data_IF_719433331927
#
_entry.id   IF_719433331927
#
_cell.length_a   1.000
_cell.length_b   1.000
_cell.length_c   1.000
_cell.angle_alpha   90.00
_cell.angle_beta   90.00
_cell.angle_gamma   90.00
#
_symmetry.space_group_name_H-M   'P 1'
#
loop_
_entity.id
_entity.type
_entity.pdbx_description
1 polymer ?
#
# COMPACT_ATOMS: atom_id res chain seq x y z
N UNK A 1 8.88 88.97 -39.31
CA UNK A 1 7.42 89.30 -39.34
C UNK A 1 6.52 88.53 -38.65
N UNK A 2 6.07 88.68 -37.54
CA UNK A 2 5.26 87.59 -37.20
C UNK A 2 4.16 86.70 -37.46
N UNK A 3 3.40 85.41 -36.95
CA UNK A 3 2.83 85.55 -36.34
C UNK A 3 2.67 84.11 -35.55
N UNK A 4 2.20 83.45 -34.47
CA UNK A 4 1.83 82.72 -33.29
C UNK A 4 1.03 81.03 -34.13
N UNK A 5 1.49 80.30 -33.70
CA UNK A 5 0.64 78.94 -33.76
C UNK A 5 0.19 78.26 -32.55
N UNK A 6 -1.09 78.10 -32.38
CA UNK A 6 -2.05 78.41 -30.86
C UNK A 6 -1.64 76.32 -30.93
N UNK A 7 -1.69 76.11 -29.42
CA UNK A 7 -1.69 74.54 -29.57
C UNK A 7 -2.95 74.18 -28.98
N UNK A 8 -4.05 72.85 -29.49
CA UNK A 8 -4.70 72.54 -28.56
C UNK A 8 -4.63 71.07 -28.70
N UNK A 9 -4.98 70.71 -27.08
CA UNK A 9 -4.96 69.45 -26.82
C UNK A 9 -6.05 68.32 -27.61
N UNK A 10 -5.06 66.75 -27.44
CA UNK A 10 -6.20 65.66 -27.67
C UNK A 10 -5.56 64.18 -26.81
N UNK A 11 -5.74 64.87 -25.16
CA UNK A 11 -5.31 63.59 -25.18
C UNK A 11 -6.50 62.86 -23.91
N UNK A 12 -7.09 62.90 -23.79
CA UNK A 12 -8.26 62.79 -22.77
C UNK A 12 -9.54 61.58 -23.05
N UNK A 13 -9.25 60.89 -24.07
CA UNK A 13 -10.44 60.11 -24.12
C UNK A 13 -10.83 58.07 -23.77
N UNK A 14 -9.55 57.95 -23.30
CA UNK A 14 -9.63 56.14 -22.86
C UNK A 14 -9.49 56.18 -21.65
N UNK A 15 -9.51 56.63 -20.31
CA UNK A 15 -9.77 56.35 -19.03
C UNK A 15 -11.27 56.84 -18.38
N UNK A 16 -11.95 57.49 -19.47
CA UNK A 16 -13.04 58.00 -18.93
C UNK A 16 -14.27 56.74 -19.39
N UNK A 17 -14.06 55.90 -20.77
CA UNK A 17 -14.70 54.62 -21.34
C UNK A 17 -14.52 53.81 -19.75
N UNK A 18 -13.30 53.25 -19.08
CA UNK A 18 -13.55 52.19 -18.14
C UNK A 18 -14.12 52.40 -16.84
N UNK A 19 -13.81 53.88 -16.79
CA UNK A 19 -14.56 54.47 -15.48
C UNK A 19 -16.42 54.56 -15.83
N UNK A 20 -16.70 54.39 -16.93
CA UNK A 20 -17.97 54.98 -17.55
C UNK A 20 -19.12 53.45 -17.62
N UNK A 21 -18.31 52.52 -17.88
CA UNK A 21 -17.55 50.61 -18.07
C UNK A 21 -18.44 50.07 -16.60
N UNK A 22 -17.63 50.84 -15.51
CA UNK A 22 -17.88 50.06 -14.35
C UNK A 22 -19.03 51.08 -13.41
N UNK A 23 -19.45 51.91 -13.56
CA UNK A 23 -20.27 52.69 -13.43
C UNK A 23 -21.97 52.21 -13.72
N UNK A 24 -22.20 51.53 -14.80
CA UNK A 24 -23.46 50.69 -15.00
C UNK A 24 -23.76 49.93 -13.98
N UNK A 25 -22.99 48.94 -13.53
CA UNK A 25 -23.00 48.06 -12.45
C UNK A 25 -23.52 48.63 -10.79
N UNK A 26 -24.31 48.31 -10.91
CA UNK A 26 -25.07 49.31 -9.58
C UNK A 26 -24.18 47.99 -8.44
N UNK A 27 -24.13 48.95 -7.07
CA UNK A 27 -23.40 48.31 -6.09
C UNK A 27 -23.28 46.89 -5.65
N UNK A 28 -24.68 46.29 -5.47
CA UNK A 28 -25.05 44.96 -5.29
C UNK A 28 -24.61 44.14 -6.43
N UNK A 29 -24.43 44.87 -7.80
CA UNK A 29 -23.70 43.61 -9.10
C UNK A 29 -22.60 43.56 -8.85
N UNK A 30 -21.70 44.46 -8.43
CA UNK A 30 -20.33 44.47 -8.13
C UNK A 30 -20.11 43.56 -6.73
N UNK A 31 -21.04 43.80 -5.31
CA UNK A 31 -20.56 43.17 -4.40
C UNK A 31 -20.93 41.42 -5.00
N UNK A 32 -22.27 41.08 -5.70
CA UNK A 32 -22.20 39.81 -6.08
C UNK A 32 -21.22 38.78 -6.82
N UNK A 33 -20.59 40.00 -7.71
CA UNK A 33 -19.21 39.14 -8.50
C UNK A 33 -17.91 39.41 -7.63
N UNK A 34 -17.92 39.80 -6.91
CA UNK A 34 -16.73 39.97 -5.80
C UNK A 34 -16.99 38.59 -4.59
N UNK A 35 -18.30 38.44 -4.49
CA UNK A 35 -18.14 37.18 -3.41
C UNK A 35 -17.96 36.29 -4.06
N UNK A 36 -18.73 36.18 -5.25
CA UNK A 36 -18.89 34.58 -6.45
C UNK A 36 -17.28 35.02 -6.67
N UNK A 37 -16.75 35.32 -6.72
CA UNK A 37 -14.71 35.63 -7.30
C UNK A 37 -14.12 34.50 -5.87
N UNK A 38 -14.80 34.89 -5.05
CA UNK A 38 -13.69 34.80 -3.86
C UNK A 38 -14.44 33.00 -3.36
N UNK A 39 -15.98 32.99 -2.97
CA UNK A 39 -16.14 31.73 -3.53
C UNK A 39 -15.37 30.88 -4.53
N UNK A 40 -15.61 31.38 -5.79
CA UNK A 40 -14.49 30.25 -6.56
C UNK A 40 -13.41 30.29 -6.33
N UNK A 41 -12.35 31.40 -5.63
CA UNK A 41 -11.06 31.02 -5.39
C UNK A 41 -11.07 30.45 -4.12
N UNK A 42 -12.10 30.69 -2.95
CA UNK A 42 -12.13 29.42 -1.79
C UNK A 42 -11.74 28.24 -2.49
N UNK A 43 -13.24 27.83 -2.94
CA UNK A 43 -13.39 26.72 -3.62
C UNK A 43 -12.50 26.11 -4.50
N UNK A 44 -11.52 26.76 -5.28
CA UNK A 44 -10.15 26.27 -6.16
C UNK A 44 -8.99 25.92 -4.96
N UNK A 45 -8.87 27.13 -3.81
CA UNK A 45 -7.87 26.34 -2.82
C UNK A 45 -8.24 25.50 -2.26
N UNK A 46 -9.14 25.29 -1.71
CA UNK A 46 -10.02 24.11 -1.38
C UNK A 46 -9.80 23.13 -1.99
N UNK A 47 -9.80 22.82 -3.31
CA UNK A 47 -9.80 21.70 -4.26
C UNK A 47 -8.57 21.31 -4.55
N UNK A 48 -7.51 22.64 -4.36
CA UNK A 48 -6.24 22.42 -4.44
C UNK A 48 -5.35 21.78 -4.09
N UNK A 49 -5.85 22.32 -2.36
CA UNK A 49 -5.08 21.89 -1.01
C UNK A 49 -6.07 20.68 -0.34
N UNK A 50 -7.02 20.02 -1.29
CA UNK A 50 -7.65 19.08 -0.96
C UNK A 50 -6.29 17.48 -1.09
N UNK A 51 -6.10 17.14 -0.40
CA UNK A 51 -5.46 15.13 -0.25
C UNK A 51 -6.19 15.00 -1.27
N UNK A 52 -7.48 14.69 -1.22
CA UNK A 52 -8.39 14.09 -2.56
C UNK A 52 -7.68 14.82 -4.38
N UNK A 53 -7.11 15.50 -4.07
CA UNK A 53 -7.02 16.66 -5.52
C UNK A 53 -6.15 15.98 -6.02
N UNK A 54 -4.61 15.50 -5.63
CA UNK A 54 -3.49 14.79 -6.04
C UNK A 54 -3.98 13.11 -6.23
N UNK A 55 -5.18 12.24 -5.81
CA UNK A 55 -5.09 10.87 -5.71
C UNK A 55 -6.07 10.44 -7.06
N UNK A 56 -6.39 12.03 -7.54
CA UNK A 56 -7.24 11.89 -8.85
C UNK A 56 -6.46 12.02 -10.39
N UNK A 57 -5.35 12.67 -10.02
CA UNK A 57 -4.31 12.37 -11.65
C UNK A 57 -3.30 11.59 -11.29
N UNK A 58 -2.77 10.62 -12.16
CA UNK A 58 -2.04 9.78 -12.52
C UNK A 58 -0.56 10.42 -11.75
N UNK A 59 -0.80 11.37 -12.26
CA UNK A 59 0.69 12.19 -11.60
C UNK A 59 0.71 13.00 -10.23
N UNK A 60 -0.23 12.28 -9.41
CA UNK A 60 -0.48 13.46 -7.84
C UNK A 60 0.49 12.22 -7.31
N UNK A 61 1.33 11.11 -7.38
CA UNK A 61 2.89 10.81 -6.68
C UNK A 61 3.54 11.91 -7.11
N UNK A 62 3.96 12.57 -8.00
CA UNK A 62 5.20 13.57 -8.36
C UNK A 62 5.03 14.87 -7.57
N UNK A 63 4.24 15.04 -7.13
CA UNK A 63 3.23 16.43 -6.66
C UNK A 63 3.34 16.17 -4.63
N UNK A 64 3.20 15.07 -3.92
CA UNK A 64 2.62 14.44 -2.73
C UNK A 64 3.57 14.06 -2.11
N UNK A 65 5.41 14.10 -2.20
CA UNK A 65 6.22 13.79 -1.18
C UNK A 65 6.16 14.19 -0.14
N UNK A 66 5.73 13.53 1.14
CA UNK A 66 5.94 13.67 2.28
C UNK A 66 7.58 14.20 2.51
N UNK A 67 8.35 14.97 2.15
CA UNK A 67 9.50 15.41 2.12
C UNK A 67 9.81 15.78 4.04
N UNK A 68 9.11 15.86 4.69
CA UNK A 68 9.00 15.80 5.93
C UNK A 68 8.54 15.13 6.91
N UNK A 69 8.28 13.55 6.55
CA UNK A 69 8.71 12.48 6.98
C UNK A 69 9.93 12.15 7.93
N UNK A 70 10.00 12.44 9.63
CA UNK A 70 11.44 12.82 9.83
C UNK A 70 11.94 11.68 10.09
N UNK A 71 11.40 10.55 9.48
CA UNK A 71 12.66 9.39 9.61
C UNK A 71 12.65 8.78 7.75
N UNK A 72 12.01 9.79 7.14
CA UNK A 72 12.65 9.80 5.59
C UNK A 72 13.79 9.55 5.13
N UNK A 73 13.97 8.40 5.02
CA UNK A 73 15.51 8.33 3.48
C UNK A 73 15.80 9.60 2.45
N UNK A 74 14.62 9.75 2.15
CA UNK A 74 15.01 10.65 1.18
C UNK A 74 15.29 11.44 1.14
N UNK A 75 16.10 12.62 0.05
CA UNK A 75 17.00 13.70 -0.06
C UNK A 75 15.81 14.53 0.01
N UNK A 76 16.10 15.43 0.98
CA UNK A 76 15.19 16.11 1.55
C UNK A 76 15.28 17.85 0.64
N UNK A 77 14.71 17.59 -0.29
CA UNK A 77 14.60 18.87 -1.50
C UNK A 77 13.98 19.79 -1.52
N UNK A 78 14.23 20.34 -0.03
CA UNK A 78 13.41 22.01 0.28
C UNK A 78 14.38 22.42 0.41
N UNK A 79 15.26 23.17 -1.30
CA UNK A 79 16.43 23.96 -1.51
C UNK A 79 17.00 24.75 0.01
N UNK A 80 18.10 24.42 0.29
CA UNK A 80 18.74 25.13 1.99
C UNK A 80 18.10 25.95 3.34
N UNK A 81 16.82 25.38 2.98
CA UNK A 81 15.86 26.03 4.02
C UNK A 81 15.19 24.89 5.09
N UNK A 82 14.92 23.45 4.65
CA UNK A 82 14.56 22.76 5.60
C UNK A 82 15.96 22.42 6.80
N UNK A 83 15.91 22.59 8.01
CA UNK A 83 16.56 22.04 8.70
C UNK A 83 16.24 20.62 8.33
N UNK A 84 17.54 19.88 8.27
CA UNK A 84 17.42 18.53 8.48
C UNK A 84 16.82 17.67 10.34
N UNK A 85 15.64 17.35 10.79
CA UNK A 85 15.56 17.13 12.26
C UNK A 85 16.27 16.28 12.64
N UNK A 86 17.45 16.41 13.64
CA UNK A 86 18.64 16.46 14.42
C UNK A 86 18.14 14.65 14.70
N UNK A 87 18.15 14.30 14.22
CA UNK A 87 17.32 12.71 15.12
C UNK A 87 18.19 12.08 16.51
N UNK A 88 19.68 12.66 16.42
CA UNK A 88 20.38 12.60 17.34
C UNK A 88 19.78 13.22 18.97
N UNK A 89 18.53 14.19 18.71
CA UNK A 89 18.41 15.01 19.30
C UNK A 89 16.85 14.36 20.10
N UNK A 90 16.57 13.25 19.51
CA UNK A 90 15.10 12.45 19.49
C UNK A 90 15.52 11.63 20.76
N UNK A 91 14.35 11.14 21.52
CA UNK A 91 14.03 10.83 22.43
C UNK A 91 13.96 9.09 22.00
N UNK A 92 14.18 7.75 22.53
CA UNK A 92 13.90 7.02 21.53
C UNK A 92 12.60 6.76 20.99
N UNK A 93 11.57 6.89 22.52
CA UNK A 93 10.08 7.31 21.98
C UNK A 93 9.64 7.49 20.47
N UNK A 94 10.61 8.68 20.57
CA UNK A 94 9.95 9.97 19.11
C UNK A 94 10.33 9.41 18.06
N UNK A 95 11.98 8.39 18.04
CA UNK A 95 12.29 7.53 17.08
C UNK A 95 11.32 6.97 16.79
N UNK A 96 10.76 5.80 17.65
CA UNK A 96 9.79 4.96 17.67
C UNK A 96 8.39 5.37 16.81
N UNK A 97 8.00 6.04 17.25
CA UNK A 97 6.57 6.58 17.37
C UNK A 97 7.09 7.84 15.45
N UNK A 98 7.97 8.21 15.26
CA UNK A 98 8.07 8.31 13.67
C UNK A 98 8.50 7.22 13.00
N UNK A 99 8.82 5.93 13.30
CA UNK A 99 8.70 4.70 12.34
C UNK A 99 7.42 4.19 12.83
N UNK A 100 6.80 3.96 13.26
CA UNK A 100 5.54 3.63 13.27
C UNK A 100 4.61 4.94 12.58
N UNK A 101 4.88 6.06 12.10
CA UNK A 101 4.15 7.18 11.34
C UNK A 101 3.39 6.76 10.01
N UNK A 102 2.27 6.32 9.63
CA UNK A 102 1.80 6.11 8.49
C UNK A 102 1.99 6.97 7.59
N UNK A 103 1.99 8.37 8.03
CA UNK A 103 2.02 10.01 7.62
C UNK A 103 0.74 10.24 6.27
N UNK A 104 0.30 11.64 6.93
CA UNK A 104 -0.90 11.67 6.85
C UNK A 104 -1.24 11.43 4.90
N UNK A 105 -0.24 12.04 4.20
CA UNK A 105 0.35 11.67 2.39
C UNK A 105 1.36 10.57 2.28
N UNK A 106 0.92 9.51 1.10
CA UNK A 106 2.29 8.68 0.55
C UNK A 106 3.77 9.54 0.79
N UNK A 107 4.20 8.42 1.04
CA UNK A 107 5.72 8.31 1.17
C UNK A 107 5.97 8.10 -0.25
N UNK A 108 5.66 6.55 -0.54
CA UNK A 108 5.99 5.39 -1.25
C UNK A 108 4.71 5.57 -2.54
N UNK A 109 5.18 4.46 -3.39
CA UNK A 109 4.42 4.76 -4.48
C UNK A 109 3.02 3.06 -3.93
N UNK A 110 3.91 2.31 -3.65
CA UNK A 110 3.95 1.11 -3.16
C UNK A 110 4.39 0.44 -1.68
N UNK A 111 3.59 0.41 -0.88
CA UNK A 111 4.26 -0.39 0.23
C UNK A 111 4.15 -1.94 0.30
N UNK A 112 4.74 -2.87 0.03
CA UNK A 112 5.01 -4.11 -0.07
C UNK A 112 4.58 -5.05 1.32
N UNK A 113 3.60 -5.56 1.86
CA UNK A 113 3.33 -6.06 3.42
C UNK A 113 3.69 -7.52 3.25
N UNK A 114 4.51 -8.23 3.66
CA UNK A 114 4.85 -9.18 4.50
C UNK A 114 4.83 -9.59 5.58
N UNK A 115 4.62 -10.72 6.06
CA UNK A 115 4.27 -11.12 7.34
C UNK A 115 5.52 -12.35 7.30
N UNK A 116 6.45 -12.63 8.40
CA UNK A 116 7.32 -13.65 8.52
C UNK A 116 7.93 -13.69 10.05
N UNK A 117 8.48 -14.82 10.12
CA UNK A 117 9.33 -15.27 11.66
C UNK A 117 10.22 -15.86 11.36
N UNK A 118 11.28 -15.84 11.80
CA UNK A 118 12.31 -16.82 11.27
C UNK A 118 12.79 -18.13 11.96
N UNK A 119 11.88 -19.17 11.61
CA UNK A 119 11.75 -20.44 12.07
C UNK A 119 11.56 -21.49 11.28
N UNK A 120 11.61 -21.47 9.79
CA UNK A 120 11.45 -22.15 9.02
C UNK A 120 9.70 -22.24 8.64
N UNK A 121 9.02 -21.32 8.82
CA UNK A 121 7.74 -20.95 8.85
C UNK A 121 7.51 -21.35 7.42
N UNK A 122 6.28 -22.21 7.15
CA UNK A 122 6.10 -23.12 5.79
C UNK A 122 7.04 -23.91 5.31
N UNK A 123 7.96 -23.94 6.06
CA UNK A 123 9.37 -25.23 5.01
C UNK A 123 10.18 -24.48 4.20
N UNK A 124 11.38 -24.96 4.44
CA UNK A 124 12.66 -23.88 3.33
C UNK A 124 12.09 -22.78 3.33
N UNK A 125 11.83 -21.73 4.46
CA UNK A 125 11.50 -20.30 4.28
C UNK A 125 12.69 -19.80 3.84
N UNK A 126 13.68 -19.77 4.51
CA UNK A 126 14.89 -18.99 4.09
C UNK A 126 15.41 -18.77 2.81
N UNK A 127 15.29 -19.56 2.07
CA UNK A 127 15.57 -19.19 0.32
C UNK A 127 14.29 -18.11 -0.13
N UNK A 128 13.01 -19.17 0.15
CA UNK A 128 11.89 -18.06 -0.30
C UNK A 128 11.72 -17.00 0.13
N UNK A 129 12.15 -16.46 1.37
CA UNK A 129 11.97 -15.33 1.62
C UNK A 129 13.15 -14.23 1.24
N UNK A 130 14.22 -14.95 1.08
CA UNK A 130 15.29 -14.23 0.42
C UNK A 130 15.22 -13.62 -1.09
N UNK A 131 14.48 -14.58 -1.61
CA UNK A 131 13.90 -14.82 -3.27
C UNK A 131 13.09 -13.73 -3.42
N UNK A 132 11.74 -13.60 -2.15
CA UNK A 132 10.62 -12.51 -2.63
C UNK A 132 11.54 -11.07 -2.01
N UNK A 133 12.83 -10.70 -1.11
CA UNK A 133 13.15 -9.71 -0.92
C UNK A 133 13.90 -9.27 -2.18
N UNK A 134 14.71 -9.95 -2.71
CA UNK A 134 15.48 -10.48 -3.56
C UNK A 134 14.71 -9.64 -5.09
N UNK A 135 13.46 -10.05 -5.44
CA UNK A 135 12.35 -10.18 -6.45
C UNK A 135 12.21 -8.57 -6.06
N UNK A 136 11.94 -8.20 -5.04
CA UNK A 136 10.79 -6.96 -4.70
C UNK A 136 12.01 -5.70 -5.07
N UNK A 137 13.34 -6.04 -4.43
CA UNK A 137 14.53 -5.32 -5.12
C UNK A 137 14.68 -4.76 -6.57
N UNK A 138 14.41 -5.90 -7.29
CA UNK A 138 15.03 -5.95 -8.59
C UNK A 138 13.37 -5.23 -9.78
N UNK A 139 12.40 -5.22 -9.09
CA UNK A 139 11.26 -4.42 -9.19
C UNK A 139 11.37 -3.15 -9.05
N UNK A 140 11.76 -2.83 -7.72
CA UNK A 140 12.01 -1.34 -7.70
C UNK A 140 13.14 -0.55 -8.34
N UNK A 141 14.48 -1.26 -8.77
CA UNK A 141 15.23 -1.05 -9.09
C UNK A 141 15.24 -0.94 -11.08
N UNK A 142 14.06 -2.24 -11.52
CA UNK A 142 13.91 -1.83 -13.30
C UNK A 142 12.73 -1.02 -13.01
N UNK A 143 11.76 -0.59 -12.33
CA UNK A 143 10.67 0.41 -12.57
C UNK A 143 11.07 1.83 -12.10
N UNK A 144 12.30 1.93 -11.40
CA UNK A 144 12.56 3.45 -10.98
C UNK A 144 11.60 4.13 -9.62
N UNK A 145 10.68 3.25 -8.96
CA UNK A 145 9.93 3.81 -8.56
C UNK A 145 9.70 3.91 -7.15
N UNK A 146 9.39 4.75 -6.04
CA UNK A 146 9.98 4.57 -4.73
C UNK A 146 8.74 3.29 -3.82
N UNK A 147 9.72 2.33 -3.45
CA UNK A 147 8.87 1.09 -3.01
C UNK A 147 9.49 1.14 -1.31
N UNK A 148 8.24 1.08 -0.71
CA UNK A 148 9.09 0.07 0.84
C UNK A 148 8.25 -1.34 0.86
N UNK A 149 9.40 -2.28 1.01
CA UNK A 149 9.36 -3.30 1.51
C UNK A 149 8.82 -3.01 3.09
N UNK A 150 7.70 -3.52 3.74
CA UNK A 150 7.78 -3.53 4.92
C UNK A 150 7.36 -5.06 5.67
N UNK A 151 7.86 -5.64 6.12
CA UNK A 151 8.15 -6.62 6.70
C UNK A 151 7.73 -6.92 8.14
N UNK A 152 6.66 -7.78 8.63
CA UNK A 152 6.34 -7.90 9.84
C UNK A 152 6.97 -8.81 10.26
N UNK A 153 7.99 -9.00 11.39
CA UNK A 153 8.24 -10.14 11.59
C UNK A 153 7.35 -10.14 13.22
N UNK A 154 6.59 -11.34 12.98
CA UNK A 154 5.34 -11.58 13.89
C UNK A 154 6.14 -12.80 15.33
N UNK A 155 6.11 -12.44 16.15
CA UNK A 155 6.55 -13.21 17.55
C UNK A 155 7.83 -14.76 17.16
N UNK A 156 9.08 -13.45 17.10
CA UNK A 156 9.82 -13.94 17.07
C UNK A 156 10.40 -15.12 17.68
N UNK A 157 11.03 -16.42 17.62
CA UNK A 157 11.15 -17.51 18.34
C UNK A 157 12.39 -16.47 19.20
N UNK A 158 12.06 -17.31 20.53
CA UNK A 158 13.54 -17.13 21.48
C UNK A 158 14.88 -17.59 20.85
N UNK A 159 16.02 -16.88 21.11
CA UNK A 159 17.25 -17.71 20.98
C UNK A 159 17.62 -17.77 19.44
N UNK A 160 16.66 -17.32 18.28
CA UNK A 160 17.01 -16.88 16.86
C UNK A 160 17.19 -15.45 16.40
N UNK A 161 18.32 -15.52 15.96
CA UNK A 161 18.48 -14.57 15.25
C UNK A 161 17.32 -13.33 14.27
N UNK A 162 16.77 -11.83 14.66
CA UNK A 162 16.09 -11.43 13.61
C UNK A 162 16.11 -12.01 12.38
N UNK A 163 15.15 -11.03 11.59
CA UNK A 163 14.99 -11.32 9.52
C UNK A 163 16.29 -10.31 9.60
N UNK A 164 16.00 -9.28 10.21
CA UNK A 164 17.21 -8.05 9.88
C UNK A 164 18.33 -8.83 10.21
N UNK A 165 19.02 -9.51 10.71
CA UNK A 165 20.39 -10.13 10.73
C UNK A 165 20.70 -11.87 10.18
N UNK A 166 19.47 -12.11 9.53
CA UNK A 166 19.58 -13.02 8.62
C UNK A 166 19.17 -13.35 7.10
N UNK A 167 18.51 -12.29 6.91
CA UNK A 167 18.15 -11.77 5.53
C UNK A 167 19.60 -10.57 4.72
N UNK A 168 19.94 -10.74 3.40
CA UNK A 168 20.76 -10.21 2.72
C UNK A 168 19.57 -8.60 2.18
N UNK A 169 19.77 -7.56 2.26
CA UNK A 169 19.09 -6.09 2.47
C UNK A 169 20.21 -5.64 1.24
N UNK A 170 19.48 -5.26 -0.14
CA UNK A 170 20.05 -4.95 -0.97
C UNK A 170 19.97 -3.49 -1.23
N UNK A 171 21.46 -2.62 -1.13
CA UNK A 171 21.13 -0.79 -1.22
C UNK A 171 20.39 -0.50 -2.39
N UNK A 172 19.68 -0.09 -2.53
CA UNK A 172 18.57 0.93 -3.24
C UNK A 172 18.40 2.38 -3.44
N UNK A 173 18.06 3.35 -3.88
CA UNK A 173 17.52 4.73 -4.04
C UNK A 173 15.95 4.39 -4.14
N UNK A 174 15.29 3.41 -4.86
CA UNK A 174 14.08 3.19 -5.05
C UNK A 174 13.54 2.10 -3.79
N UNK A 175 14.45 1.64 -3.04
CA UNK A 175 13.43 0.66 -2.48
C UNK A 175 13.98 0.85 -0.78
N UNK A 176 13.02 0.81 0.29
CA UNK A 176 13.36 1.25 1.53
C UNK A 176 13.09 -0.04 2.45
N UNK A 177 13.38 -0.65 3.02
CA UNK A 177 12.87 -1.74 4.07
C UNK A 177 12.78 -1.13 5.44
N UNK A 178 11.27 -1.26 5.98
CA UNK A 178 10.60 -1.67 7.29
C UNK A 178 10.43 -2.49 7.90
N UNK A 179 11.08 -2.90 9.28
CA UNK A 179 11.03 -4.11 10.11
C UNK A 179 9.58 -3.74 11.21
N UNK A 180 8.72 -3.96 11.18
CA UNK A 180 7.88 -3.93 12.32
C UNK A 180 7.97 -5.40 13.22
N UNK A 181 8.54 -4.90 14.40
CA UNK A 181 8.30 -6.71 14.80
C UNK A 181 7.74 -6.67 16.36
N UNK A 182 7.22 -7.55 15.97
CA UNK A 182 6.00 -7.60 16.82
C UNK A 182 6.22 -8.69 18.09
N UNK A 183 6.03 -8.26 19.06
CA UNK A 183 7.16 -9.15 20.60
C UNK A 183 6.14 -10.06 20.93
N UNK A 184 6.30 -11.23 21.53
CA UNK A 184 5.62 -12.55 22.18
C UNK A 184 4.33 -11.80 23.02
N UNK A 185 4.65 -10.89 23.74
CA UNK A 185 4.07 -10.38 24.94
C UNK A 185 2.45 -9.80 24.13
N UNK A 186 2.88 -9.25 23.00
CA UNK A 186 1.50 -8.82 21.64
C UNK A 186 0.56 -9.79 21.67
N UNK A 187 1.58 -11.14 21.05
CA UNK A 187 0.71 -12.14 20.71
C UNK A 187 0.80 -12.91 21.90
N UNK A 188 0.76 -12.96 22.82
CA UNK A 188 -0.33 -13.65 24.05
C UNK A 188 -1.16 -12.69 24.08
N UNK A 189 -1.34 -11.48 24.67
CA UNK A 189 -2.38 -10.39 24.54
C UNK A 189 -3.70 -10.76 23.74
N UNK A 190 -3.21 -11.08 22.72
CA UNK A 190 -4.53 -11.73 21.30
C UNK A 190 -5.06 -12.57 22.00
N UNK A 191 -6.18 -12.85 21.38
CA UNK A 191 -7.64 -13.78 21.56
C UNK A 191 -7.35 -14.59 22.85
N UNK A 192 -6.75 -13.98 24.22
CA UNK A 192 -7.52 -14.43 25.28
C UNK A 192 -6.07 -15.08 25.78
N UNK A 193 -4.83 -15.04 25.42
CA UNK A 193 -4.00 -16.03 25.89
C UNK A 193 -3.37 -17.09 24.48
N UNK A 194 -3.21 -16.36 23.10
CA UNK A 194 -3.18 -16.70 21.62
C UNK A 194 -4.04 -18.02 21.28
N UNK A 195 -4.29 -18.01 20.29
CA UNK A 195 -4.92 -19.11 19.10
C UNK A 195 -4.23 -20.13 19.48
N UNK A 196 -5.02 -21.22 20.13
CA UNK A 196 -3.66 -22.50 21.19
C UNK A 196 -3.24 -22.87 19.51
N UNK A 197 -1.89 -23.22 19.51
CA UNK A 197 -1.11 -23.92 18.98
C UNK A 197 -0.30 -23.19 17.70
N UNK A 198 -1.11 -21.52 17.27
CA UNK A 198 -0.49 -20.92 16.44
C UNK A 198 0.60 -20.33 16.80
N UNK A 199 2.10 -20.14 15.88
CA UNK A 199 2.99 -19.56 16.38
C UNK A 199 3.10 -17.70 15.35
N UNK A 200 2.08 -17.68 14.72
CA UNK A 200 1.58 -16.72 13.65
C UNK A 200 0.77 -16.43 12.98
N UNK A 201 -0.01 -15.15 13.49
CA UNK A 201 -0.89 -14.22 13.48
C UNK A 201 -0.53 -13.46 11.62
N UNK A 202 -1.07 -14.38 10.95
CA UNK A 202 -0.68 -14.00 9.21
C UNK A 202 -1.56 -12.70 9.14
N UNK A 203 -2.72 -12.61 9.21
CA UNK A 203 -4.22 -11.94 9.17
C UNK A 203 -3.57 -10.75 9.99
N UNK A 204 -3.61 -10.76 10.82
CA UNK A 204 -3.72 -9.86 12.13
C UNK A 204 -1.83 -8.87 11.93
N UNK A 205 -0.97 -10.10 11.38
CA UNK A 205 0.26 -9.16 11.19
C UNK A 205 0.05 -8.31 9.75
N UNK A 206 -0.93 -9.06 8.53
CA UNK A 206 -0.94 -8.49 7.61
C UNK A 206 -1.46 -6.95 7.92
N UNK A 207 -2.52 -6.57 8.62
CA UNK A 207 -3.33 -5.39 9.35
C UNK A 207 -2.37 -4.89 9.79
N UNK A 208 -1.22 -5.04 11.26
CA UNK A 208 -0.49 -3.84 11.63
C UNK A 208 0.70 -3.42 10.21
N UNK A 209 1.11 -4.37 9.04
CA UNK A 209 1.60 -4.18 8.14
C UNK A 209 0.97 -2.96 7.07
N UNK A 210 -0.62 -3.09 7.10
CA UNK A 210 -1.87 -2.32 6.19
C UNK A 210 -1.84 -1.08 7.18
N UNK A 211 -1.80 -0.76 8.59
CA UNK A 211 -2.24 0.07 9.26
C UNK A 211 -0.87 1.05 9.29
N UNK A 212 0.68 0.59 9.16
CA UNK A 212 1.70 1.46 9.48
C UNK A 212 2.30 1.64 8.28
N UNK A 213 1.61 1.24 7.04
CA UNK A 213 2.40 1.51 5.43
C UNK A 213 2.52 2.82 4.58
N UNK A 214 3.08 3.20 4.54
CA UNK A 214 3.64 4.85 3.85
C UNK A 214 3.39 4.70 2.11
N UNK A 215 2.76 3.54 1.97
CA UNK A 215 2.87 3.10 0.26
C UNK A 215 1.02 3.72 -0.48
N UNK A 216 1.18 4.77 -1.24
CA UNK A 216 -0.26 5.31 -1.70
C UNK A 216 -0.88 3.98 -2.26
N UNK A 217 -0.32 2.80 -2.93
CA UNK A 217 -0.86 1.78 -2.62
C UNK A 217 0.12 1.03 -1.64
N UNK A 218 -0.98 -0.57 -1.57
CA UNK A 218 -0.36 -1.16 -0.12
C UNK A 218 -1.17 -2.88 -0.61
N UNK A 219 0.19 -3.40 -0.74
CA UNK A 219 0.02 -5.16 -1.81
C UNK A 219 0.41 -5.76 -0.12
N UNK A 220 -0.86 -6.80 0.11
CA UNK A 220 -0.09 -7.85 1.06
C UNK A 220 0.12 -9.04 -0.27
N UNK A 221 1.01 -9.56 0.33
CA UNK A 221 1.52 -10.75 -0.39
C UNK A 221 2.11 -11.79 0.73
N UNK A 222 2.38 -12.89 0.26
CA UNK A 222 3.02 -14.22 1.23
C UNK A 222 4.66 -14.11 1.17
N UNK A 223 5.51 -14.49 2.00
CA UNK A 223 6.63 -14.34 2.08
C UNK A 223 7.53 -15.42 1.08
N UNK A 224 6.86 -16.11 0.14
CA UNK A 224 7.28 -16.92 -0.72
C UNK A 224 7.10 -16.62 -2.25
N UNK A 225 6.44 -15.46 -2.55
CA UNK A 225 6.17 -15.11 -3.98
C UNK A 225 6.86 -13.94 -4.43
N UNK A 226 6.98 -14.27 -5.60
CA UNK A 226 8.19 -13.35 -6.59
C UNK A 226 7.23 -12.69 -7.47
N UNK A 227 7.44 -11.72 -7.83
CA UNK A 227 6.92 -10.70 -8.96
C UNK A 227 7.23 -11.09 -10.36
N UNK A 228 6.13 -10.91 -11.01
CA UNK A 228 6.15 -11.04 -12.32
C UNK A 228 6.39 -9.28 -13.35
N UNK A 229 6.42 -9.66 -14.59
CA UNK A 229 7.17 -8.63 -15.51
C UNK A 229 5.50 -7.94 -15.73
N UNK A 230 4.15 -8.82 -15.09
CA UNK A 230 2.93 -7.66 -15.43
C UNK A 230 3.07 -7.31 -14.24
N UNK A 231 3.66 -7.30 -13.20
CA UNK A 231 4.29 -6.33 -12.01
C UNK A 231 4.45 -5.09 -12.17
N UNK A 232 5.43 -4.99 -12.95
CA UNK A 232 6.50 -4.06 -13.03
C UNK A 232 6.21 -3.36 -14.32
N UNK A 233 5.52 -3.89 -15.49
CA UNK A 233 4.57 -3.01 -16.12
C UNK A 233 3.32 -2.67 -15.67
N UNK A 234 2.43 -2.95 -14.28
CA UNK A 234 1.76 -2.15 -14.05
C UNK A 234 2.03 -0.74 -12.95
N UNK A 235 2.43 -0.78 -12.50
CA UNK A 235 3.56 0.13 -11.55
C UNK A 235 4.26 1.10 -12.45
N UNK A 236 4.45 0.61 -13.94
CA UNK A 236 4.96 1.41 -14.91
C UNK A 236 3.39 2.54 -15.50
N UNK A 237 2.90 1.97 -15.77
CA UNK A 237 1.35 2.27 -16.35
C UNK A 237 0.60 2.84 -15.46
N UNK A 238 1.14 3.22 -14.02
CA UNK A 238 0.22 3.37 -12.90
C UNK A 238 -1.72 3.11 -12.76
N UNK A 239 -1.88 1.92 -13.25
CA UNK A 239 -3.29 1.24 -13.30
C UNK A 239 -3.78 1.09 -12.36
N UNK A 240 -3.63 1.26 -11.05
CA UNK A 240 -4.25 0.90 -10.09
C UNK A 240 -5.31 2.38 -9.83
N UNK A 241 -6.21 1.98 -8.79
CA UNK A 241 -6.82 3.53 -8.27
C UNK A 241 -7.55 3.01 -7.07
N UNK A 242 -7.96 3.84 -6.54
CA UNK A 242 -8.87 4.34 -5.25
C UNK A 242 -10.03 3.60 -5.44
N UNK A 243 -10.56 3.13 -4.27
CA UNK A 243 -11.89 2.32 -4.03
C UNK A 243 -11.70 0.91 -5.00
N UNK A 244 -10.85 0.44 -5.11
CA UNK A 244 -11.08 -0.89 -5.64
C UNK A 244 -10.06 -1.73 -5.00
N UNK A 245 -10.65 -2.88 -4.88
CA UNK A 245 -9.28 -4.38 -4.54
C UNK A 245 -8.61 -4.64 -5.94
N UNK A 246 -7.95 -5.80 -5.61
CA UNK A 246 -6.71 -5.75 -6.93
C UNK A 246 -6.51 -7.23 -6.74
N UNK A 247 -6.89 -8.48 -7.12
CA UNK A 247 -6.40 -9.56 -6.93
C UNK A 247 -6.12 -10.51 -8.53
N UNK A 248 -5.29 -11.69 -8.67
CA UNK A 248 -4.87 -12.36 -9.31
C UNK A 248 -5.68 -13.71 -9.67
N UNK A 249 -5.62 -14.11 -10.63
CA UNK A 249 -5.23 -15.56 -11.00
C UNK A 249 -4.33 -16.17 -10.27
N UNK A 250 -4.36 -17.32 -9.50
CA UNK A 250 -3.08 -18.11 -8.78
C UNK A 250 -3.43 -20.06 -8.57
N UNK A 251 -2.90 -20.39 -8.90
CA UNK A 251 -2.89 -21.61 -9.22
C UNK A 251 -2.76 -22.45 -7.58
N UNK A 252 -3.75 -23.60 -7.44
CA UNK A 252 -3.72 -23.99 -5.94
C UNK A 252 -2.69 -24.44 -5.44
N UNK A 253 -1.74 -24.73 -4.10
CA UNK A 253 -0.57 -25.09 -4.04
C UNK A 253 -0.70 -26.68 -3.44
N UNK A 254 -1.10 -27.28 -4.45
CA UNK A 254 -0.96 -28.61 -4.43
C UNK A 254 0.57 -29.55 -4.94
N UNK A 255 0.67 -30.77 -4.63
CA UNK A 255 1.70 -30.81 -5.17
C UNK A 255 1.71 -31.18 -6.78
N UNK A 256 2.46 -30.90 -7.69
CA UNK A 256 2.29 -31.08 -9.26
C UNK A 256 3.29 -31.74 -10.03
N UNK A 257 2.98 -33.07 -10.86
CA UNK A 257 3.94 -33.80 -11.46
C UNK A 257 4.82 -32.22 -12.05
N UNK A 258 4.11 -31.50 -12.95
CA UNK A 258 4.78 -29.86 -13.66
C UNK A 258 4.15 -28.98 -12.98
N UNK A 259 4.96 -28.00 -12.62
CA UNK A 259 4.23 -27.05 -11.66
C UNK A 259 3.73 -26.00 -13.32
N UNK A 260 2.50 -25.65 -12.91
CA UNK A 260 1.48 -25.00 -13.57
C UNK A 260 1.78 -23.41 -13.38
N UNK A 261 1.55 -22.54 -14.39
CA UNK A 261 2.09 -21.26 -14.54
C UNK A 261 2.37 -20.07 -13.45
N UNK A 262 1.55 -20.35 -12.35
CA UNK A 262 1.60 -19.38 -11.66
C UNK A 262 2.76 -19.59 -9.80
N UNK A 263 3.27 -21.34 -10.33
CA UNK A 263 3.80 -22.08 -9.34
C UNK A 263 5.51 -21.98 -10.19
N UNK A 264 6.17 -21.69 -8.98
CA UNK A 264 7.51 -21.50 -9.48
C UNK A 264 8.66 -22.50 -9.06
N UNK A 265 10.23 -22.71 -9.58
CA UNK A 265 10.53 -23.29 -8.39
C UNK A 265 12.33 -23.05 -8.61
N UNK A 266 12.52 -22.00 -7.55
CA UNK A 266 13.68 -20.86 -7.43
C UNK A 266 14.67 -22.01 -6.79
N UNK A 267 15.98 -21.90 -7.15
CA UNK A 267 16.87 -22.46 -6.17
C UNK A 267 17.27 -21.56 -5.04
N UNK A 268 18.32 -22.31 -3.84
CA UNK A 268 18.59 -21.51 -2.72
C UNK A 268 20.08 -20.66 -3.94
N UNK A 269 19.31 -19.51 -3.25
CA UNK A 269 20.42 -17.85 -4.04
C UNK A 269 20.26 -17.70 -4.93
N UNK A 270 18.85 -18.04 -5.33
CA UNK A 270 18.98 -17.39 -7.11
C UNK A 270 19.85 -16.03 -7.51
N UNK A 271 20.17 -16.07 -8.72
CA UNK A 271 20.60 -14.99 -9.69
C UNK A 271 19.52 -14.03 -9.61
N UNK A 272 19.98 -13.05 -9.97
CA UNK A 272 19.10 -11.74 -10.84
C UNK A 272 18.54 -12.18 -11.69
N UNK A 273 18.70 -12.91 -12.70
CA UNK A 273 18.67 -13.37 -14.23
C UNK A 273 17.33 -14.70 -13.64
N UNK A 274 17.67 -15.29 -12.77
CA UNK A 274 16.55 -17.05 -12.38
C UNK A 274 15.54 -16.31 -11.85
N UNK A 275 15.50 -14.76 -10.45
CA UNK A 275 14.58 -14.42 -10.44
C UNK A 275 13.82 -13.92 -11.65
N UNK A 276 14.25 -13.41 -12.21
CA UNK A 276 13.80 -12.41 -13.51
C UNK A 276 12.96 -13.13 -14.40
N UNK A 277 13.81 -14.45 -14.95
CA UNK A 277 12.98 -15.53 -15.68
C UNK A 277 12.01 -16.15 -15.46
N UNK A 278 11.95 -16.71 -13.80
CA UNK A 278 11.40 -17.46 -13.01
C UNK A 278 9.93 -17.29 -13.16
N UNK A 279 8.96 -15.54 -13.36
CA UNK A 279 7.76 -15.45 -13.16
C UNK A 279 7.01 -14.85 -14.47
N UNK A 280 7.65 -15.76 -15.52
CA UNK A 280 7.80 -14.95 -17.12
C UNK A 280 6.18 -14.68 -17.57
N UNK A 281 5.43 -13.88 -16.91
CA UNK A 281 4.15 -12.98 -16.97
C UNK A 281 4.18 -12.21 -17.52
N UNK A 282 4.45 -11.41 -19.24
CA UNK A 282 4.69 -10.32 -19.72
C UNK A 282 3.81 -10.14 -20.78
N UNK A 283 2.62 -10.43 -20.65
CA UNK A 283 1.39 -10.05 -21.74
C UNK A 283 1.93 -9.00 -22.70
N UNK A 284 2.16 -7.55 -21.58
CA UNK A 284 1.86 -6.35 -22.53
C UNK A 284 3.64 -5.51 -22.53
N UNK A 285 3.74 -5.06 -23.70
CA UNK A 285 4.58 -4.47 -24.07
C UNK A 285 4.99 -2.56 -22.53
N UNK A 286 6.36 -2.60 -22.50
CA UNK A 286 6.74 -1.95 -20.91
C UNK A 286 5.55 -0.55 -20.97
N UNK A 287 5.20 -0.41 -20.03
CA UNK A 287 4.24 1.07 -19.48
C UNK A 287 2.84 0.75 -20.50
N UNK A 288 2.64 -0.35 -20.93
CA UNK A 288 1.05 -0.72 -21.53
C UNK A 288 0.31 -2.01 -21.02
N UNK A 289 0.78 -1.77 -19.90
CA UNK A 289 0.09 -2.72 -18.82
C UNK A 289 -1.83 -2.49 -19.00
N UNK A 290 -2.67 -3.28 -19.18
CA UNK A 290 -3.90 -2.72 -18.81
C UNK A 290 -4.82 -3.16 -17.88
N UNK A 291 -5.74 -3.09 -17.09
CA UNK A 291 -5.95 -3.91 -16.06
C UNK A 291 -7.61 -4.34 -17.16
N UNK A 292 -7.79 -5.69 -16.61
CA UNK A 292 -8.84 -6.18 -16.82
C UNK A 292 -10.48 -5.53 -16.46
N UNK A 293 -10.83 -5.19 -17.46
CA UNK A 293 -12.67 -4.56 -16.91
C UNK A 293 -13.02 -5.65 -15.74
N UNK A 294 -13.77 -4.75 -14.94
CA UNK A 294 -14.36 -5.21 -13.56
C UNK A 294 -15.47 -6.21 -14.45
N UNK A 295 -15.29 -7.18 -13.10
CA UNK A 295 -16.36 -8.64 -13.40
C UNK A 295 -16.73 -8.40 -11.42
N UNK A 296 -17.88 -7.92 -11.74
CA UNK A 296 -18.94 -8.27 -10.90
C UNK A 296 -18.76 -9.80 -10.15
N UNK A 297 -18.82 -9.55 -8.47
CA UNK A 297 -18.43 -11.34 -7.85
C UNK A 297 -19.90 -11.69 -7.51
N UNK A 298 -20.02 -12.55 -7.95
CA UNK A 298 -21.63 -13.65 -8.08
C UNK A 298 -21.55 -14.90 -7.15
N UNK A 299 -22.59 -15.71 -7.09
CA UNK A 299 -22.13 -17.39 -6.57
C UNK A 299 -21.61 -18.17 -7.52
N UNK A 300 -21.58 -17.66 -8.33
CA UNK A 300 -21.15 -18.76 -9.43
C UNK A 300 -19.25 -18.68 -9.81
N UNK A 301 -18.78 -17.22 -9.74
CA UNK A 301 -17.61 -16.84 -10.32
C UNK A 301 -16.70 -16.38 -8.74
N UNK A 302 -17.06 -16.43 -7.42
CA UNK A 302 -16.43 -15.97 -6.33
C UNK A 302 -15.25 -16.68 -5.90
N UNK A 303 -15.22 -18.18 -6.07
CA UNK A 303 -14.62 -18.84 -5.78
C UNK A 303 -13.40 -18.64 -6.60
N UNK A 304 -13.68 -18.52 -8.43
CA UNK A 304 -12.92 -18.23 -9.28
C UNK A 304 -11.57 -16.88 -8.76
N UNK A 305 -12.43 -16.08 -8.66
CA UNK A 305 -11.69 -14.97 -8.21
C UNK A 305 -10.90 -14.62 -6.84
N UNK A 306 -11.51 -15.16 -6.00
CA UNK A 306 -11.00 -15.00 -3.96
C UNK A 306 -10.26 -16.35 -4.06
N UNK A 307 -10.27 -17.67 -4.34
CA UNK A 307 -8.98 -18.10 -4.17
C UNK A 307 -7.77 -18.03 -4.52
N UNK A 308 -7.44 -18.90 -3.38
CA UNK A 308 -5.57 -18.31 -3.01
C UNK A 308 -5.06 -16.73 -3.50
N UNK A 309 -6.41 -15.98 -2.79
CA UNK A 309 -5.90 -14.37 -3.41
C UNK A 309 -5.09 -13.65 -1.88
N UNK A 310 -4.45 -14.46 -1.21
CA UNK A 310 -3.63 -14.57 -0.18
C UNK A 310 -2.15 -14.00 -0.49
N UNK A 311 -1.47 -14.77 -1.90
CA UNK A 311 -0.39 -14.47 -2.82
C UNK A 311 -0.79 -13.10 -3.45
N UNK A 312 -1.54 -12.43 -3.81
CA UNK A 312 -1.80 -11.11 -3.89
C UNK A 312 -3.54 -10.59 -3.39
N UNK A 313 -3.30 -9.68 -2.63
CA UNK A 313 -4.00 -8.57 -2.84
C UNK A 313 -3.52 -6.69 -2.42
N UNK A 314 -4.13 -6.07 -3.29
CA UNK A 314 -3.52 -4.87 -3.60
C UNK A 314 -4.94 -3.78 -3.36
N UNK A 315 -4.69 -2.65 -2.65
CA UNK A 315 -5.76 -1.90 -2.37
C UNK A 315 -4.87 -0.23 -2.43
N UNK A 316 -5.78 1.06 -2.54
CA UNK A 316 -5.56 1.56 -1.91
C UNK A 316 -5.34 2.16 -0.79
N UNK A 317 -4.14 2.34 0.37
CA UNK A 317 -4.23 2.91 1.27
C UNK A 317 -5.84 3.33 2.20
N UNK A 318 -6.05 4.13 1.57
CA UNK A 318 -7.61 4.50 1.71
C UNK A 318 -8.65 3.47 1.63
N UNK A 319 -8.51 2.74 0.79
CA UNK A 319 -9.66 1.61 0.70
C UNK A 319 -9.33 0.33 1.83
N UNK A 320 -8.28 0.13 2.37
CA UNK A 320 -7.77 -0.86 3.34
C UNK A 320 -8.86 -0.51 4.73
N UNK A 321 -8.61 0.99 4.83
CA UNK A 321 -9.31 1.63 6.25
C UNK A 321 -10.68 1.80 5.72
N UNK A 322 -11.32 1.33 4.71
CA UNK A 322 -12.76 1.58 4.62
C UNK A 322 -13.44 -0.08 4.96
N UNK A 323 -12.22 -0.93 4.85
CA UNK A 323 -12.33 -2.68 5.09
C UNK A 323 -12.12 -3.21 6.44
N UNK A 324 -11.11 -2.17 7.39
CA UNK A 324 -10.26 -2.29 8.42
C UNK A 324 -9.46 -3.44 8.67
N UNK A 325 -8.80 -4.07 7.24
CA UNK A 325 -8.08 -5.06 6.90
C UNK A 325 -8.82 -6.20 7.05
N UNK A 326 -8.13 -7.38 7.05
CA UNK A 326 -8.67 -8.54 7.42
C UNK A 326 -9.42 -8.86 8.39
N UNK A 327 -10.86 -9.54 8.60
CA UNK A 327 -11.26 -9.89 10.10
C UNK A 327 -10.31 -10.44 11.16
N UNK A 328 -9.92 -10.16 11.88
CA UNK A 328 -8.91 -10.68 13.25
C UNK A 328 -9.55 -11.88 14.48
N UNK A 329 -10.85 -11.22 14.18
CA UNK A 329 -12.29 -12.37 14.99
C UNK A 329 -11.80 -13.82 14.30
N UNK A 330 -11.43 -13.65 13.34
CA UNK A 330 -11.84 -14.97 12.12
C UNK A 330 -10.37 -16.12 12.35
N UNK A 331 -10.83 -17.03 11.28
CA UNK A 331 -10.34 -18.13 10.68
C UNK A 331 -8.41 -17.94 10.41
N UNK A 332 -8.20 -19.09 10.66
CA UNK A 332 -6.36 -19.02 9.80
C UNK A 332 -6.36 -19.30 8.40
N UNK A 333 -7.68 -19.09 8.07
CA UNK A 333 -7.84 -19.59 6.29
C UNK A 333 -8.91 -19.19 6.14
N UNK A 334 -8.66 -18.92 4.48
CA UNK A 334 -10.00 -18.15 3.49
C UNK A 334 -10.55 -16.47 4.23
N UNK A 335 -9.63 -15.93 4.74
CA UNK A 335 -9.59 -14.64 5.05
C UNK A 335 -9.28 -13.73 4.18
N UNK A 336 -8.77 -14.13 3.12
CA UNK A 336 -8.87 -12.93 1.81
C UNK A 336 -9.91 -13.19 0.77
N UNK A 337 -10.43 -14.39 1.23
CA UNK A 337 -11.47 -14.84 0.14
C UNK A 337 -12.77 -13.68 1.38
N UNK A 338 -12.87 -13.57 2.38
CA UNK A 338 -13.65 -12.75 3.16
C UNK A 338 -13.26 -11.89 3.19
N UNK A 339 -12.46 -11.17 2.82
CA UNK A 339 -12.22 -9.33 2.99
C UNK A 339 -12.63 -9.48 1.22
N UNK A 340 -12.84 -10.06 0.88
CA UNK A 340 -12.69 -9.40 -1.13
C UNK A 340 -14.39 -9.55 -1.13
N UNK A 341 -15.23 -10.68 -0.42
CA UNK A 341 -16.55 -10.51 -0.30
C UNK A 341 -16.98 -9.89 0.27
N UNK A 342 -16.98 -9.18 1.24
CA UNK A 342 -16.85 -8.14 2.34
C UNK A 342 -17.12 -6.95 1.40
N UNK A 343 -15.57 -6.44 0.70
CA UNK A 343 -15.30 -5.29 0.46
C UNK A 343 -16.69 -5.21 -1.06
N UNK A 344 -16.91 -6.40 -1.75
CA UNK A 344 -17.54 -6.45 -3.08
C UNK A 344 -19.69 -6.35 -2.49
N UNK A 345 -19.56 -7.05 -1.47
CA UNK A 345 -20.57 -7.65 -1.00
C UNK A 345 -21.50 -6.76 0.17
N UNK A 346 -20.86 -6.27 0.69
CA UNK A 346 -21.38 -5.22 2.03
C UNK A 346 -20.74 -3.85 1.93
N UNK A 347 -19.67 -3.64 1.20
CA UNK A 347 -19.20 -2.34 0.75
C UNK A 347 -19.13 -1.69 -0.54
N UNK A 348 -19.82 -2.07 -1.52
CA UNK A 348 -19.88 -2.16 -2.90
C UNK A 348 -18.41 -1.50 -3.19
N UNK A 349 -17.19 -2.12 -2.89
CA UNK A 349 -16.23 -1.89 -3.32
C UNK A 349 -15.73 -2.70 -4.79
N UNK A 350 -15.76 -2.45 -5.73
CA UNK A 350 -15.20 -3.48 -7.18
C UNK A 350 -13.76 -4.22 -6.63
N UNK A 351 -14.49 -5.30 -7.56
CA UNK A 351 -12.87 -6.19 -7.17
C UNK A 351 -12.46 -6.10 -8.65
N UNK A 352 -11.16 -6.07 -8.92
CA UNK A 352 -10.51 -6.25 -10.11
C UNK A 352 -9.61 -7.31 -9.96
N UNK A 353 -10.05 -8.57 -10.67
CA UNK A 353 -9.44 -9.89 -10.75
C UNK A 353 -8.39 -9.89 -12.24
N UNK A 354 -7.15 -10.00 -12.03
CA UNK A 354 -6.37 -10.03 -13.01
C UNK A 354 -5.85 -11.50 -13.68
N UNK A 355 -6.54 -12.30 -14.60
CA UNK A 355 -6.19 -13.60 -14.92
C UNK A 355 -4.98 -13.83 -15.25
N UNK A 356 -4.24 -13.08 -16.00
CA UNK A 356 -2.70 -12.78 -15.93
C UNK A 356 -1.56 -12.26 -14.64
N UNK A 357 -1.23 -13.07 -14.10
CA UNK A 357 -0.50 -12.72 -12.62
C UNK A 357 0.27 -11.72 -12.29
N UNK A 358 0.53 -11.19 -11.35
CA UNK A 358 1.13 -10.21 -10.51
C UNK A 358 2.39 -11.01 -9.63
N UNK A 359 2.33 -12.13 -9.23
CA UNK A 359 3.21 -12.57 -8.58
C UNK A 359 3.36 -14.37 -9.67
N UNK A 360 4.06 -14.76 -8.59
CA UNK A 360 4.04 -16.15 -8.81
C UNK A 360 4.61 -17.08 -7.44
N UNK A 361 4.07 -17.97 -6.74
CA UNK A 361 4.36 -18.33 -5.70
C UNK A 361 5.58 -19.83 -6.14
N UNK A 362 6.25 -19.47 -4.33
CA UNK A 362 8.10 -20.58 -4.68
C UNK A 362 7.11 -21.79 -3.96
N UNK A 363 6.68 -23.11 -5.08
CA UNK A 363 7.02 -24.24 -4.49
C UNK A 363 7.27 -24.73 -3.79
N UNK A 364 6.69 -25.22 -2.54
CA UNK A 364 6.71 -26.14 -1.31
C UNK A 364 6.04 -27.25 -0.90
N UNK A 365 6.64 -28.07 0.13
CA UNK A 365 5.93 -29.21 0.62
C UNK A 365 4.76 -28.05 1.50
N UNK A 366 3.26 -29.24 1.62
CA UNK A 366 2.28 -28.19 2.39
C UNK A 366 2.94 -28.75 3.58
N UNK A 367 2.91 -27.77 4.30
CA UNK A 367 2.86 -27.73 5.84
C UNK A 367 1.58 -28.16 6.44
N UNK A 368 1.02 -28.85 7.28
CA UNK A 368 -0.79 -29.03 7.79
C UNK A 368 -0.84 -28.09 9.25
N UNK A 369 -1.46 -27.04 8.82
CA UNK A 369 -2.29 -26.49 10.43
C UNK A 369 -2.86 -26.87 10.76
N UNK A 370 -2.85 -27.49 12.33
CA UNK A 370 -4.46 -28.12 12.97
C UNK A 370 -5.28 -27.05 12.99
N UNK A 371 -6.28 -27.81 13.22
CA UNK A 371 -7.30 -26.91 13.39
C UNK A 371 -8.26 -26.12 12.07
N UNK A 372 -7.48 -25.61 11.15
CA UNK A 372 -8.29 -24.76 10.09
C UNK A 372 -9.28 -25.12 9.53
N UNK A 373 -10.10 -26.59 9.85
CA UNK A 373 -11.43 -26.84 9.02
C UNK A 373 -12.19 -26.13 10.19
N UNK A 374 -12.06 -25.72 11.26
CA UNK A 374 -13.30 -25.47 12.05
C UNK A 374 -13.35 -23.49 12.02
N UNK A 375 -12.17 -23.16 11.81
CA UNK A 375 -11.74 -21.81 11.96
C UNK A 375 -12.61 -21.00 10.64
N UNK A 376 -13.88 -21.66 10.24
CA UNK A 376 -14.85 -21.24 9.07
C UNK A 376 -16.58 -21.04 9.41
N UNK A 377 -16.94 -21.93 10.60
CA UNK A 377 -17.59 -22.95 11.05
C UNK A 377 -19.43 -21.94 11.21
N UNK A 378 -18.57 -20.70 11.04
CA UNK A 378 -20.06 -19.45 11.18
C UNK A 378 -19.98 -18.10 10.28
N UNK A 379 -19.16 -18.52 9.37
CA UNK A 379 -19.43 -17.46 7.85
C UNK A 379 -20.50 -18.06 6.52
N UNK A 380 -21.49 -17.53 6.78
CA UNK A 380 -22.46 -17.94 6.09
C UNK A 380 -22.59 -16.56 4.20
N UNK A 381 -21.63 -17.41 3.48
CA UNK A 381 -21.19 -16.88 2.01
C UNK A 381 -22.85 -15.94 1.39
N UNK A 382 -23.97 -17.04 1.65
CA UNK A 382 -25.33 -16.36 0.97
C UNK A 382 -25.98 -15.54 1.94
N UNK A 383 -25.38 -15.09 3.08
CA UNK A 383 -25.82 -14.48 4.57
C UNK A 383 -25.48 -12.90 3.65
N UNK A 384 -23.71 -13.18 3.53
CA UNK A 384 -22.97 -11.89 2.87
C UNK A 384 -23.53 -11.00 2.17
N UNK A 385 -23.92 -11.65 0.69
CA UNK A 385 -24.07 -11.75 -0.34
C UNK A 385 -25.58 -10.69 -0.21
N UNK A 386 -26.36 -11.59 0.90
CA UNK A 386 -27.86 -10.70 1.16
C UNK A 386 -27.62 -9.49 1.86
N UNK A 387 -26.32 -9.28 2.11
CA UNK A 387 -26.03 -8.20 3.23
C UNK A 387 -26.56 -8.12 4.63
N UNK A 388 -26.84 -9.72 4.86
CA UNK A 388 -27.30 -10.23 6.10
C UNK A 388 -26.38 -9.78 7.60
N UNK A 389 -25.00 -10.14 7.01
CA UNK A 389 -24.06 -10.34 7.60
C UNK A 389 -22.79 -9.77 6.93
N UNK A 390 -21.80 -9.15 8.26
CA UNK A 390 -20.95 -8.16 8.32
C UNK A 390 -19.82 -8.73 8.74
N UNK A 391 -19.03 -9.41 8.10
CA UNK A 391 -17.54 -9.72 9.04
C UNK A 391 -17.10 -8.62 8.65
N UNK A 392 -16.69 -7.77 9.57
CA UNK A 392 -15.62 -6.61 9.36
C UNK A 392 -14.92 -6.16 11.38
N UNK A 393 -13.68 -5.94 11.20
CA UNK A 393 -13.29 -5.74 12.43
C UNK A 393 -14.12 -3.82 12.64
N UNK A 394 -14.26 -3.46 13.26
CA UNK A 394 -14.82 -2.36 14.40
C UNK A 394 -12.94 -1.73 13.78
N UNK A 395 -13.58 0.14 13.26
CA UNK A 395 -12.96 1.14 13.05
C UNK A 395 -11.85 0.98 14.37
N UNK A 396 -11.85 1.19 15.67
CA UNK A 396 -10.70 1.29 16.24
C UNK A 396 -10.63 -0.01 17.23
N UNK A 397 -10.86 -1.31 16.43
CA UNK A 397 -10.03 -2.55 16.75
C UNK A 397 -9.59 -3.61 15.77
N UNK A 398 -8.83 -2.50 15.61
CA UNK A 398 -8.16 -3.55 14.21
C UNK A 398 -6.41 -3.21 13.87
N UNK A 399 -5.47 -4.19 13.45
CA UNK A 399 -4.32 -3.79 13.26
C UNK A 399 -3.23 -3.47 15.08
N UNK A 400 -3.93 -4.06 16.16
CA UNK A 400 -3.44 -4.02 17.24
C UNK A 400 -3.67 -2.46 18.07
N UNK A 401 -4.94 -1.78 17.73
CA UNK A 401 -5.41 -0.31 18.05
C UNK A 401 -5.53 -0.56 19.54
N UNK A 402 -6.27 -1.90 19.74
CA UNK A 402 -6.69 -1.85 20.93
C UNK A 402 -5.26 -2.40 22.58
N UNK A 403 -4.22 -2.68 21.64
CA UNK A 403 -2.94 -2.87 22.49
C UNK A 403 -2.09 -1.56 22.81
N UNK A 404 -1.34 -1.78 23.87
CA UNK A 404 -0.79 -0.53 24.55
C UNK A 404 1.04 -0.84 23.53
N UNK A 405 0.97 -0.40 22.41
CA UNK A 405 2.14 -0.73 21.22
C UNK A 405 4.07 -0.70 21.95
N UNK A 406 3.63 0.51 22.59
CA UNK A 406 5.08 0.77 23.27
C UNK A 406 5.30 0.09 24.74
N UNK A 407 4.34 -0.13 25.66
CA UNK A 407 4.76 -0.89 26.85
C UNK A 407 4.48 -2.43 26.21
N UNK A 408 4.09 -2.65 25.14
CA UNK A 408 4.56 -4.10 25.11
C UNK A 408 5.60 -4.49 23.99
N UNK A 409 6.40 -3.16 23.88
CA UNK A 409 8.17 -4.08 22.87
C UNK A 409 7.61 -4.38 21.56
N UNK A 410 6.29 -3.22 20.64
CA UNK A 410 6.78 -3.18 19.32
C UNK A 410 7.89 -2.41 18.97
N UNK A 411 8.71 -3.11 18.19
CA UNK A 411 9.81 -2.60 17.84
C UNK A 411 10.17 -2.44 16.00
N UNK A 412 10.29 -0.98 15.58
CA UNK A 412 10.19 -0.57 14.27
C UNK A 412 11.67 -0.07 14.11
N UNK A 413 12.00 -0.30 12.82
CA UNK A 413 13.37 -0.13 12.21
C UNK A 413 13.27 -0.14 10.56
N UNK A 414 14.02 1.12 9.80
CA UNK A 414 13.92 1.35 8.59
C UNK A 414 15.20 1.91 8.10
N UNK A 415 15.33 1.23 6.72
CA UNK A 415 16.60 1.59 6.47
C UNK A 415 16.86 1.53 4.85
N UNK A 416 17.83 1.46 4.14
CA UNK A 416 17.88 1.54 2.50
C UNK A 416 18.81 0.16 2.28
N UNK A 417 19.27 -0.60 2.91
CA UNK A 417 20.05 -1.51 3.09
C UNK A 417 21.49 -1.48 2.98
N UNK A 418 22.21 -2.66 2.39
CA UNK A 418 23.21 -2.52 2.75
C UNK A 418 24.11 -3.25 4.29
N UNK A 419 25.34 -3.47 4.26
CA UNK A 419 25.85 -4.19 5.07
C UNK A 419 26.39 -2.90 6.09
N UNK A 420 25.09 -3.48 7.56
CA UNK A 420 25.31 -2.10 8.10
C UNK A 420 26.51 -2.16 8.71
N UNK A 421 26.81 -0.62 8.72
CA UNK A 421 27.68 0.20 9.76
C UNK A 421 26.28 1.53 10.24
#
# INVERSE_FOLDING_TARGET
>A
MAARFTLASGLTSKVNAFSAYLSTFSKRSLSLLALFTITISVIFLYSSNSPNFLSTTPDGFRFGRNESHLLSPGVYDCGHKCLRPKVEQLEPKQIWEACLDPGVVPEYYLSVVMVSRNDNYGGEQFHRLQNAIDSTFLMAEETKTPIELLLIEWNPPVGRRRIRDVYRFRRSSYLTYRIITVSREIHEALHGGGKEGSKIYEFEGKNVGIRFARGEFIVCTNQDDIWSRNMYNAIISRVWRKKVFYTQFQDSHIPYQNLPSTLVKLTNFATDDQILEACPHDRYERGQFQLTPHKELDTQNFLEITNEASDFTLAHRDTWKMTHGYRETGARSWMDMELLLTASWTLDIPINYSPEPFTCHQQHEKVPHPNTKEDNQGVDVGRMMNGEEIHMNKEDEWGLQTIDLWSHDLQCEVFRGGIGM
#
